data_IF_209706403751
#
_entry.id   IF_209706403751
#
_cell.length_a   1.000
_cell.length_b   1.000
_cell.length_c   1.000
_cell.angle_alpha   90.00
_cell.angle_beta   90.00
_cell.angle_gamma   90.00
#
_symmetry.space_group_name_H-M   'P 1'
#
loop_
_entity.id
_entity.type
_entity.pdbx_description
1 polymer ?
#
# COMPACT_ATOMS: atom_id res chain seq x y z
N UNK A 1 -50.62 -8.06 7.52
CA UNK A 1 -49.82 -7.05 7.86
C UNK A 1 -48.44 -7.68 8.20
N UNK A 2 -47.59 -6.74 6.91
CA UNK A 2 -46.30 -7.32 7.03
C UNK A 2 -45.48 -6.82 8.38
N UNK A 3 -44.84 -7.88 8.97
CA UNK A 3 -43.84 -7.42 9.88
C UNK A 3 -42.28 -6.47 9.50
N UNK A 4 -42.28 -5.13 9.74
CA UNK A 4 -41.62 -4.45 9.11
C UNK A 4 -40.56 -4.49 10.63
N UNK A 5 -39.11 -5.18 10.53
CA UNK A 5 -38.05 -5.40 11.35
C UNK A 5 -37.07 -4.10 11.17
N UNK A 6 -36.66 -3.79 11.93
CA UNK A 6 -35.66 -2.43 11.85
C UNK A 6 -34.72 -2.87 12.68
N UNK A 7 -33.88 -2.79 11.77
CA UNK A 7 -32.38 -3.52 12.47
C UNK A 7 -31.65 -2.10 12.88
N UNK A 8 -31.01 -2.34 14.06
CA UNK A 8 -29.77 -1.24 14.42
C UNK A 8 -28.56 -1.40 15.03
N UNK A 9 -27.91 -1.20 14.28
CA UNK A 9 -26.75 -1.18 14.20
C UNK A 9 -25.69 -0.05 15.10
N UNK A 10 -25.34 -0.83 16.21
CA UNK A 10 -24.47 -0.07 17.34
C UNK A 10 -23.38 0.51 16.96
N UNK A 11 -22.17 -0.07 16.49
CA UNK A 11 -21.00 0.80 15.35
C UNK A 11 -20.51 -0.26 14.35
N UNK A 12 -19.88 0.98 13.48
CA UNK A 12 -19.17 0.37 12.13
C UNK A 12 -17.83 0.72 12.26
N UNK A 13 -16.86 -0.14 12.11
CA UNK A 13 -15.87 0.19 12.47
C UNK A 13 -15.24 -0.13 10.89
N UNK A 14 -14.68 1.40 10.15
CA UNK A 14 -14.85 0.78 8.70
C UNK A 14 -12.73 0.86 8.56
N UNK A 15 -12.30 -0.05 8.45
CA UNK A 15 -10.91 -0.03 8.13
C UNK A 15 -10.73 0.94 6.89
N UNK A 16 -9.26 1.28 7.49
CA UNK A 16 -8.66 2.11 6.58
C UNK A 16 -8.16 1.50 5.13
N UNK A 17 -8.20 1.29 4.25
CA UNK A 17 -7.99 0.60 2.94
C UNK A 17 -6.56 0.76 2.15
N UNK A 18 -6.38 2.08 2.67
CA UNK A 18 -5.07 2.93 1.73
C UNK A 18 -4.19 4.23 3.19
N UNK A 19 -3.33 4.10 2.84
CA UNK A 19 -3.00 5.29 4.03
C UNK A 19 -1.26 5.74 3.26
N UNK A 20 -1.46 7.27 3.77
CA UNK A 20 -0.42 8.30 3.09
C UNK A 20 1.12 8.20 4.30
N UNK A 21 2.26 8.82 3.75
CA UNK A 21 3.36 8.12 4.70
C UNK A 21 3.64 8.52 6.12
N UNK A 22 2.80 8.95 6.94
CA UNK A 22 2.06 9.54 7.95
C UNK A 22 1.64 8.35 8.86
N UNK A 23 0.07 7.80 7.89
CA UNK A 23 -0.19 6.75 8.14
C UNK A 23 0.36 5.15 8.02
N UNK A 24 0.95 5.10 7.35
CA UNK A 24 2.22 4.02 6.63
C UNK A 24 3.43 3.78 8.23
N UNK A 25 4.13 5.37 8.64
CA UNK A 25 4.38 5.30 10.03
C UNK A 25 4.15 4.81 11.21
N UNK A 26 2.70 5.13 11.69
CA UNK A 26 2.28 5.01 12.90
C UNK A 26 1.75 3.45 12.45
N UNK A 27 1.20 2.61 11.08
CA UNK A 27 0.75 1.60 11.13
C UNK A 27 1.76 0.26 10.81
N UNK A 28 2.97 0.46 10.57
CA UNK A 28 4.31 -0.25 10.07
C UNK A 28 5.76 -0.20 10.87
N UNK A 29 5.51 1.26 11.83
CA UNK A 29 6.59 1.26 13.13
C UNK A 29 8.07 2.11 11.71
N UNK A 30 7.55 2.61 10.54
CA UNK A 30 8.50 2.59 9.89
C UNK A 30 8.88 4.04 9.96
N UNK A 31 9.81 5.31 9.64
CA UNK A 31 10.21 6.62 9.68
C UNK A 31 9.16 7.24 8.33
N UNK A 32 8.07 8.43 8.24
CA UNK A 32 7.79 9.25 7.33
C UNK A 32 8.65 9.19 5.94
N UNK A 33 9.97 9.36 6.40
CA UNK A 33 10.63 9.23 5.06
C UNK A 33 10.82 8.03 4.32
N UNK A 34 11.31 6.97 5.39
CA UNK A 34 11.29 5.40 4.97
C UNK A 34 10.06 4.84 4.15
N UNK A 35 9.09 5.62 4.45
CA UNK A 35 7.76 5.09 4.17
C UNK A 35 7.37 5.98 2.48
N UNK A 36 7.84 7.30 2.43
CA UNK A 36 8.19 7.96 1.01
C UNK A 36 8.73 7.76 -0.04
N UNK A 37 10.23 6.67 0.78
CA UNK A 37 10.91 6.18 -0.33
C UNK A 37 10.55 4.84 -0.80
N UNK A 38 10.14 4.14 -0.10
CA UNK A 38 9.64 2.92 -0.56
C UNK A 38 8.10 3.15 -1.37
N UNK A 39 7.16 4.11 -0.99
CA UNK A 39 6.52 4.15 -1.48
C UNK A 39 7.10 4.86 -3.51
N UNK A 40 7.56 5.73 -3.21
CA UNK A 40 8.49 5.88 -4.57
C UNK A 40 9.05 4.78 -5.18
N UNK A 41 9.99 3.44 -4.60
CA UNK A 41 10.29 2.75 -5.28
C UNK A 41 9.19 1.89 -5.89
N UNK A 42 7.63 1.31 -5.31
CA UNK A 42 6.88 0.74 -5.42
C UNK A 42 6.48 1.30 -7.06
N UNK A 43 6.15 2.70 -7.04
CA UNK A 43 6.08 3.49 -8.20
C UNK A 43 6.78 3.12 -9.31
N UNK A 44 8.55 2.51 -9.23
CA UNK A 44 9.11 2.33 -9.92
C UNK A 44 8.68 0.79 -10.80
N UNK A 45 8.03 0.18 -9.93
CA UNK A 45 8.50 -1.38 -9.95
C UNK A 45 6.78 -1.62 -10.56
N UNK A 46 6.59 -2.14 -12.36
CA UNK A 46 5.37 -2.54 -12.44
C UNK A 46 4.72 -3.58 -11.95
N UNK A 47 4.81 -4.30 -11.29
CA UNK A 47 4.83 -5.01 -10.71
C UNK A 47 3.60 -4.79 -8.82
N UNK A 48 4.58 -3.67 -8.65
CA UNK A 48 3.89 -3.24 -6.88
C UNK A 48 2.75 -1.77 -7.52
N UNK A 49 2.83 -1.49 -9.30
CA UNK A 49 1.52 -0.50 -9.51
C UNK A 49 0.00 -0.74 -9.11
N UNK A 50 -0.07 -1.95 -9.27
CA UNK A 50 -1.52 -2.14 -8.47
C UNK A 50 -1.96 -2.00 -7.22
N UNK A 51 -0.81 -1.70 -6.32
CA UNK A 51 -1.01 -1.15 -5.22
C UNK A 51 -1.31 0.43 -4.04
N UNK A 52 -0.72 0.96 -5.22
CA UNK A 52 -0.63 2.26 -5.72
C UNK A 52 -2.28 3.69 -5.90
N UNK A 53 -2.38 4.06 -5.34
CA UNK A 53 -3.90 4.70 -5.23
C UNK A 53 -3.31 6.35 -5.60
N UNK A 54 -4.07 6.89 -6.38
CA UNK A 54 -3.70 8.73 -6.39
C UNK A 54 -3.00 9.23 -6.99
N UNK A 55 -2.39 8.82 -8.77
CA UNK A 55 -1.00 8.70 -8.81
C UNK A 55 0.19 8.35 -7.94
N UNK A 56 -0.27 7.70 -7.02
CA UNK A 56 0.88 7.02 -6.12
C UNK A 56 1.18 8.05 -4.82
N UNK A 57 0.09 8.56 -4.29
CA UNK A 57 0.45 9.71 -3.61
C UNK A 57 -0.09 9.21 -2.24
N UNK A 58 -1.18 7.56 -2.40
CA UNK A 58 -1.50 6.62 -1.42
C UNK A 58 -1.19 5.32 -1.77
N UNK A 59 -0.83 4.27 -0.93
CA UNK A 59 -0.79 2.82 -1.63
C UNK A 59 -1.95 1.92 -0.22
N UNK A 60 -2.42 0.86 -0.97
CA UNK A 60 -3.39 0.34 0.02
C UNK A 60 -2.26 -0.33 1.06
N UNK A 61 -3.21 -0.24 2.35
CA UNK A 61 -2.17 -1.00 3.62
C UNK A 61 -1.45 -2.58 3.64
N UNK A 62 -2.71 -3.10 3.04
CA UNK A 62 -2.05 -4.59 2.28
C UNK A 62 -1.03 -4.63 1.17
N UNK A 63 -1.30 -3.56 0.44
CA UNK A 63 -0.39 -3.99 -0.82
C UNK A 63 1.22 -3.53 -0.39
N UNK A 64 1.37 -2.45 0.65
CA UNK A 64 2.38 -1.98 1.40
C UNK A 64 2.91 -3.15 2.52
N UNK A 65 2.48 -3.66 3.24
CA UNK A 65 2.89 -4.76 3.72
C UNK A 65 3.23 -5.87 2.79
N UNK A 66 2.65 -6.44 1.77
CA UNK A 66 3.05 -7.32 0.46
C UNK A 66 4.68 -7.11 0.07
N UNK A 67 4.17 -5.56 -0.23
CA UNK A 67 5.81 -4.87 -0.34
C UNK A 67 7.09 -5.12 0.32
N UNK A 68 7.02 -4.99 1.81
CA UNK A 68 7.82 -4.81 2.79
C UNK A 68 8.40 -6.12 2.97
N UNK A 69 7.40 -7.52 2.74
CA UNK A 69 7.90 -8.51 2.22
C UNK A 69 9.11 -9.11 1.13
N UNK A 70 8.44 -8.44 0.03
CA UNK A 70 8.69 -8.56 -1.16
C UNK A 70 10.14 -8.27 -1.33
N UNK A 71 10.31 -6.58 -0.83
CA UNK A 71 11.43 -5.82 -0.90
C UNK A 71 12.77 -6.56 -0.42
N UNK A 72 13.98 -6.60 -1.18
CA UNK A 72 15.44 -7.30 -1.24
C UNK A 72 15.25 -8.49 -1.76
N UNK A 73 14.24 -9.36 -1.60
CA UNK A 73 14.20 -10.58 -2.21
C UNK A 73 14.54 -10.78 -3.47
N UNK A 74 14.91 -11.93 -3.85
CA UNK A 74 15.53 -11.96 -5.54
C UNK A 74 14.69 -11.65 -6.38
N UNK A 75 13.82 -11.77 -6.74
CA UNK A 75 12.42 -11.39 -7.44
C UNK A 75 13.06 -9.80 -7.85
N UNK A 76 12.57 -9.29 -6.41
CA UNK A 76 12.99 -7.62 -6.20
C UNK A 76 14.04 -7.05 -7.08
N UNK A 77 15.25 -7.87 -6.63
CA UNK A 77 16.61 -7.52 -7.56
C UNK A 77 16.25 -7.49 -8.85
N UNK A 78 15.97 -8.45 -9.19
CA UNK A 78 15.78 -8.81 -10.70
C UNK A 78 14.77 -7.97 -11.55
N UNK A 79 13.34 -7.40 -10.76
CA UNK A 79 12.88 -6.06 -11.37
C UNK A 79 13.14 -5.31 -11.23
N UNK A 80 14.52 -4.70 -9.76
CA UNK A 80 14.69 -3.28 -10.01
C UNK A 80 15.91 -3.25 -11.46
N UNK A 81 16.97 -4.09 -11.62
CA UNK A 81 17.83 -4.20 -12.37
C UNK A 81 17.55 -4.12 -13.54
N UNK A 82 16.29 -4.39 -14.06
CA UNK A 82 15.25 -4.13 -15.37
C UNK A 82 14.99 -2.48 -15.15
N UNK A 83 14.32 -2.18 -14.24
CA UNK A 83 14.00 -0.86 -14.27
C UNK A 83 14.70 0.40 -15.07
N UNK A 84 16.01 -0.26 -14.11
CA UNK A 84 17.51 0.73 -14.08
C UNK A 84 17.82 0.50 -15.67
N UNK A 85 17.58 -0.61 -16.59
CA UNK A 85 18.01 -0.43 -17.91
C UNK A 85 17.32 0.44 -18.80
N UNK A 86 15.97 0.07 -18.42
CA UNK A 86 14.43 0.83 -19.53
C UNK A 86 14.94 2.42 -19.31
N UNK A 87 15.67 3.37 -18.44
CA UNK A 87 16.03 4.44 -17.94
C UNK A 87 16.77 5.06 -18.54
N UNK A 88 17.81 3.84 -18.69
CA UNK A 88 19.10 4.46 -19.06
C UNK A 88 19.38 4.71 -21.05
#
# INVERSE_FOLDING_TARGET
METVQIVRIKDVIIEKISANDEELKRIFGCSKRQAGERRREMKKLPSQQKHLLDSGQLVTIKGFYEYLQYRGSQPWKKEMAKTVKMTR
#
